data_IF_261028520286
#
_entry.id   IF_261028520286
#
_cell.length_a   1.000
_cell.length_b   1.000
_cell.length_c   1.000
_cell.angle_alpha   90.00
_cell.angle_beta   90.00
_cell.angle_gamma   90.00
#
_symmetry.space_group_name_H-M   'P 1'
#
loop_
_entity.id
_entity.type
_entity.pdbx_description
1 polymer ?
#
# COMPACT_ATOMS: atom_id res chain seq x y z
N UNK A 1 8.01 142.71 -7.88
CA UNK A 1 7.66 141.85 -6.51
C UNK A 1 8.28 140.18 -6.59
N UNK A 2 9.58 140.14 -6.03
CA UNK A 2 9.51 139.75 -4.08
C UNK A 2 8.53 138.77 -4.00
N UNK A 3 8.25 137.81 -4.17
CA UNK A 3 7.46 136.67 -3.49
C UNK A 3 8.17 135.62 -3.25
N UNK A 4 9.24 135.61 -2.12
CA UNK A 4 9.10 134.75 -1.27
C UNK A 4 9.19 133.36 -1.42
N UNK A 5 10.09 132.95 -0.80
CA UNK A 5 10.88 131.65 -1.36
C UNK A 5 9.67 130.34 -0.03
N UNK A 6 9.68 129.17 -0.34
CA UNK A 6 8.24 128.58 -0.02
C UNK A 6 8.77 128.00 1.25
N UNK A 7 10.22 128.28 1.88
CA UNK A 7 10.52 127.71 3.15
C UNK A 7 11.90 128.23 3.52
N UNK A 8 12.16 128.81 4.72
CA UNK A 8 13.60 129.17 4.94
C UNK A 8 14.28 128.32 5.70
N UNK A 9 15.79 128.22 5.81
CA UNK A 9 16.48 127.55 6.16
C UNK A 9 16.42 127.18 7.76
N UNK A 10 15.90 125.87 8.30
CA UNK A 10 16.11 125.82 9.63
C UNK A 10 15.02 124.93 10.76
N UNK A 11 13.93 125.04 10.04
CA UNK A 11 12.41 124.62 10.64
C UNK A 11 12.83 122.91 10.97
N UNK A 12 12.09 122.81 12.07
CA UNK A 12 11.88 120.92 12.22
C UNK A 12 11.02 120.15 11.40
N UNK A 13 10.83 119.04 11.19
CA UNK A 13 10.25 118.06 10.73
C UNK A 13 9.03 117.44 11.49
N UNK A 14 7.92 116.86 10.90
CA UNK A 14 6.85 116.44 11.93
C UNK A 14 6.88 114.99 11.21
N UNK A 15 7.14 114.06 12.47
CA UNK A 15 7.39 112.18 12.10
C UNK A 15 6.31 111.49 11.61
N UNK A 16 6.85 110.14 10.93
CA UNK A 16 6.22 109.43 9.93
C UNK A 16 5.68 108.10 10.64
N UNK A 17 4.83 107.19 10.60
CA UNK A 17 4.01 106.37 11.22
C UNK A 17 4.36 105.13 10.44
N UNK A 18 5.53 104.38 11.54
CA UNK A 18 5.67 103.13 11.13
C UNK A 18 5.40 102.03 10.21
N UNK A 19 3.55 101.97 10.80
CA UNK A 19 2.59 100.98 10.36
C UNK A 19 2.52 100.62 8.78
N UNK A 20 2.68 102.13 7.80
CA UNK A 20 2.20 102.03 6.78
C UNK A 20 3.29 101.80 5.64
N UNK A 21 4.96 101.31 5.94
CA UNK A 21 6.01 101.36 5.33
C UNK A 21 6.54 99.91 4.85
N UNK A 22 5.80 99.54 3.68
CA UNK A 22 6.47 97.87 2.93
C UNK A 22 5.95 97.22 2.78
N UNK A 23 4.11 97.08 2.84
CA UNK A 23 3.35 95.96 2.06
C UNK A 23 3.53 96.17 0.38
N UNK A 24 4.36 95.70 -0.72
CA UNK A 24 4.14 95.02 -1.76
C UNK A 24 3.03 93.94 -1.88
N UNK A 25 1.97 94.28 -3.05
CA UNK A 25 1.27 93.44 -3.46
C UNK A 25 1.25 92.14 -3.95
N UNK A 26 0.37 91.28 -3.42
CA UNK A 26 0.77 89.34 -3.84
C UNK A 26 0.70 89.69 -5.55
N UNK A 27 1.71 89.20 -6.23
CA UNK A 27 1.93 88.77 -7.49
C UNK A 27 1.62 87.55 -7.76
N UNK A 28 1.04 86.50 -8.98
CA UNK A 28 0.25 85.08 -9.25
C UNK A 28 1.86 84.11 -9.24
N UNK A 29 3.50 84.87 -9.07
CA UNK A 29 4.24 84.23 -9.29
C UNK A 29 4.55 83.94 -7.82
N UNK A 30 4.53 84.35 -7.08
CA UNK A 30 4.39 84.79 -5.41
C UNK A 30 3.82 83.64 -5.03
N UNK A 31 2.35 83.35 -5.45
CA UNK A 31 1.88 81.97 -5.01
C UNK A 31 2.11 81.03 -5.46
N UNK A 32 2.26 80.98 -6.80
CA UNK A 32 3.44 79.22 -7.27
C UNK A 32 4.67 78.90 -6.39
N UNK A 33 5.23 80.16 -6.53
CA UNK A 33 6.75 79.81 -5.88
C UNK A 33 6.16 79.37 -4.45
N UNK A 34 5.54 80.01 -3.54
CA UNK A 34 4.65 79.32 -2.06
C UNK A 34 4.12 78.05 -2.36
N UNK A 35 3.36 77.50 -3.22
CA UNK A 35 2.88 76.08 -3.62
C UNK A 35 3.90 74.96 -4.20
N UNK A 36 5.11 75.49 -4.48
CA UNK A 36 5.67 74.74 -4.89
C UNK A 36 7.04 74.10 -3.73
N UNK A 37 6.95 74.96 -2.85
CA UNK A 37 7.77 75.07 -1.22
C UNK A 37 6.83 74.24 -0.24
N UNK A 38 5.51 74.58 -0.80
CA UNK A 38 4.96 73.45 0.43
C UNK A 38 4.74 71.82 -0.20
N UNK A 39 4.67 72.02 -1.39
CA UNK A 39 4.93 70.51 -1.68
C UNK A 39 5.79 70.29 -1.51
N UNK A 40 7.11 70.66 -1.17
CA UNK A 40 8.53 70.04 -0.97
C UNK A 40 8.53 69.90 0.37
N UNK A 41 7.97 70.47 1.15
CA UNK A 41 7.90 70.42 2.64
C UNK A 41 6.71 69.42 2.58
N UNK A 42 5.44 69.06 2.35
CA UNK A 42 4.52 67.74 2.67
C UNK A 42 5.52 66.56 2.28
N UNK A 43 6.15 67.13 0.70
CA UNK A 43 7.13 65.62 0.13
C UNK A 43 8.10 64.90 1.27
N UNK A 44 8.94 65.96 1.99
CA UNK A 44 10.28 65.42 3.24
C UNK A 44 9.40 64.92 4.11
N UNK A 45 8.08 65.51 4.71
CA UNK A 45 7.53 64.88 5.72
C UNK A 45 7.17 63.46 5.47
N UNK A 46 6.48 63.40 4.55
CA UNK A 46 6.21 61.84 3.61
C UNK A 46 7.38 61.03 3.82
N UNK A 47 8.43 61.53 3.53
CA UNK A 47 9.75 60.28 3.48
C UNK A 47 10.00 60.38 5.07
N UNK A 48 9.91 61.28 5.66
CA UNK A 48 10.49 60.94 6.96
C UNK A 48 9.72 59.65 7.36
N UNK A 49 8.17 60.02 7.32
CA UNK A 49 7.28 59.15 7.78
C UNK A 49 6.98 57.60 7.18
N UNK A 50 7.57 57.49 6.63
CA UNK A 50 8.08 56.08 6.17
C UNK A 50 9.01 55.54 6.59
N UNK A 51 10.08 56.23 6.46
CA UNK A 51 11.44 56.27 7.17
C UNK A 51 10.73 55.55 8.50
N UNK A 52 10.30 56.26 9.28
CA UNK A 52 9.89 55.75 10.68
C UNK A 52 9.06 54.95 10.71
N UNK A 53 8.09 54.49 9.95
CA UNK A 53 7.57 53.41 9.48
C UNK A 53 8.66 51.95 9.37
N UNK A 54 9.49 52.45 8.07
CA UNK A 54 10.11 50.77 8.33
C UNK A 54 11.39 50.81 9.37
N UNK A 55 11.59 51.78 10.39
CA UNK A 55 12.42 51.76 11.57
C UNK A 55 11.42 51.14 12.82
N UNK A 56 10.34 51.32 12.79
CA UNK A 56 9.49 50.65 13.65
C UNK A 56 9.13 49.05 13.03
N UNK A 57 9.25 48.61 12.21
CA UNK A 57 8.80 47.56 11.77
C UNK A 57 10.29 46.78 11.64
N UNK A 58 11.46 46.85 11.33
CA UNK A 58 12.30 46.50 12.03
C UNK A 58 12.88 46.29 12.81
N UNK A 59 12.66 47.08 14.25
CA UNK A 59 12.36 47.04 15.84
C UNK A 59 11.14 45.84 16.22
N UNK A 60 9.97 45.88 15.36
CA UNK A 60 8.79 44.70 15.58
C UNK A 60 9.49 43.36 15.49
N UNK A 61 9.93 43.44 14.06
CA UNK A 61 10.86 42.57 13.67
C UNK A 61 11.67 41.48 14.61
N UNK A 62 12.71 42.37 14.76
CA UNK A 62 13.92 41.94 15.53
C UNK A 62 13.31 41.34 16.65
N UNK A 63 12.67 42.16 17.59
CA UNK A 63 11.68 41.53 18.96
C UNK A 63 11.28 40.17 18.47
N UNK A 64 10.20 40.34 17.42
CA UNK A 64 9.72 38.84 17.28
C UNK A 64 10.69 37.81 16.78
N UNK A 65 11.65 38.34 16.28
CA UNK A 65 12.83 37.30 16.25
C UNK A 65 13.54 36.56 17.71
N UNK A 66 13.95 37.59 18.67
CA UNK A 66 14.20 37.16 19.77
C UNK A 66 13.48 36.30 20.81
N UNK A 67 12.27 37.13 20.56
CA UNK A 67 10.96 36.27 21.12
C UNK A 67 11.00 35.02 20.79
N UNK A 68 11.05 34.22 19.73
CA UNK A 68 11.22 33.21 18.77
C UNK A 68 12.52 32.40 19.33
N UNK A 69 14.05 32.98 19.48
CA UNK A 69 15.03 31.95 19.96
C UNK A 69 14.68 32.27 21.35
N UNK A 70 14.08 33.06 22.43
CA UNK A 70 14.04 32.80 23.92
C UNK A 70 13.10 31.72 23.96
N UNK A 71 11.96 31.42 22.95
CA UNK A 71 11.06 30.38 22.95
C UNK A 71 11.52 28.96 22.47
N UNK A 72 12.63 29.27 21.65
CA UNK A 72 13.62 28.13 21.25
C UNK A 72 14.10 27.61 22.40
N UNK A 73 14.72 28.24 23.33
CA UNK A 73 15.73 27.87 23.76
C UNK A 73 15.20 27.53 25.51
N UNK A 74 13.73 28.34 25.54
CA UNK A 74 12.78 27.59 26.89
C UNK A 74 12.66 25.82 26.28
N UNK A 75 12.38 25.79 25.07
CA UNK A 75 12.24 24.28 24.37
C UNK A 75 13.24 23.41 24.22
N UNK A 76 13.95 23.81 24.33
CA UNK A 76 15.64 23.15 24.63
C UNK A 76 16.14 22.98 25.96
N UNK A 77 15.90 23.78 26.48
CA UNK A 77 16.23 23.55 28.20
C UNK A 77 15.08 22.50 28.85
N UNK A 78 13.59 22.30 28.47
CA UNK A 78 12.30 21.55 28.91
C UNK A 78 12.81 20.05 27.94
N UNK A 79 13.11 20.10 27.22
CA UNK A 79 13.61 19.04 26.19
C UNK A 79 14.87 18.28 27.53
N UNK A 80 15.90 19.11 27.25
CA UNK A 80 17.28 18.67 28.10
C UNK A 80 17.29 18.15 29.35
N UNK A 81 15.91 18.68 30.52
CA UNK A 81 15.42 18.31 31.62
C UNK A 81 14.70 16.68 31.21
N UNK A 82 14.50 16.78 29.89
CA UNK A 82 13.39 15.40 30.29
C UNK A 82 14.27 14.26 29.11
N UNK A 83 15.33 14.27 28.91
CA UNK A 83 16.60 13.85 28.01
C UNK A 83 16.73 12.59 28.51
N UNK A 84 17.30 12.69 30.35
CA UNK A 84 17.64 11.69 31.18
C UNK A 84 16.71 11.25 32.00
N UNK A 85 15.24 11.78 32.01
CA UNK A 85 14.03 10.60 32.21
C UNK A 85 13.51 9.96 31.54
N UNK A 86 13.72 10.61 30.04
CA UNK A 86 13.77 9.17 28.82
C UNK A 86 14.88 8.61 29.03
N UNK A 87 15.87 8.62 29.04
CA UNK A 87 16.78 7.63 29.33
C UNK A 87 16.71 6.78 30.38
N UNK A 88 16.61 7.18 31.56
CA UNK A 88 16.23 6.36 32.57
C UNK A 88 14.93 5.45 32.60
N UNK A 89 14.03 5.61 31.64
CA UNK A 89 12.74 4.56 31.26
C UNK A 89 13.04 4.10 29.99
N UNK A 90 13.74 4.45 29.49
CA UNK A 90 14.60 3.38 27.93
C UNK A 90 15.35 2.40 28.66
N UNK A 91 16.34 2.61 30.02
CA UNK A 91 17.18 1.48 30.64
C UNK A 91 16.45 1.11 31.25
N UNK A 92 15.18 1.73 32.21
CA UNK A 92 14.13 0.52 32.61
C UNK A 92 13.60 -0.39 31.53
N UNK A 93 12.81 0.52 30.83
CA UNK A 93 12.15 -0.66 29.67
C UNK A 93 13.10 -1.79 29.00
N UNK A 94 13.96 -1.76 28.79
CA UNK A 94 14.91 -2.41 28.76
C UNK A 94 15.08 -3.92 29.38
N UNK A 95 15.45 -3.13 30.57
CA UNK A 95 15.36 -4.71 31.50
C UNK A 95 14.27 -5.57 31.88
N UNK A 96 13.17 -4.87 31.35
CA UNK A 96 11.52 -5.38 31.05
C UNK A 96 11.44 -6.35 30.11
N UNK A 97 11.56 -7.81 29.80
CA UNK A 97 10.81 -8.97 29.79
C UNK A 97 9.59 -8.43 28.46
N UNK A 98 8.83 -7.55 28.95
CA UNK A 98 7.79 -7.67 28.01
C UNK A 98 7.89 -6.34 26.93
N UNK A 99 9.13 -5.47 26.81
CA UNK A 99 9.38 -4.35 26.63
C UNK A 99 9.87 -4.29 25.54
N UNK A 100 10.33 -6.02 24.88
CA UNK A 100 10.62 -5.90 23.43
C UNK A 100 9.65 -6.31 22.73
N UNK A 101 8.92 -7.41 23.04
CA UNK A 101 7.65 -7.94 22.01
C UNK A 101 6.68 -6.59 21.93
N UNK A 102 6.46 -5.73 22.82
CA UNK A 102 5.81 -4.77 22.72
C UNK A 102 5.99 -3.30 21.77
N UNK A 103 7.82 -3.48 21.92
CA UNK A 103 8.27 -2.26 20.49
C UNK A 103 8.01 -2.98 19.34
N UNK A 104 8.22 -4.21 19.28
CA UNK A 104 8.07 -4.92 17.97
C UNK A 104 6.65 -4.88 17.71
N UNK A 105 5.58 -5.39 18.23
CA UNK A 105 4.20 -4.88 18.22
C UNK A 105 3.72 -3.83 18.03
N UNK A 106 4.84 -2.94 18.25
CA UNK A 106 4.36 -0.97 17.84
C UNK A 106 4.81 -0.62 16.80
N UNK A 107 5.89 -1.35 16.28
CA UNK A 107 6.85 -1.53 14.77
C UNK A 107 6.00 -1.84 13.45
N UNK A 108 4.92 -2.76 14.23
CA UNK A 108 4.54 -3.44 12.96
C UNK A 108 3.06 -2.34 12.24
N UNK A 109 2.75 -2.73 10.94
CA UNK A 109 1.64 -1.94 10.35
C UNK A 109 -0.09 -2.34 10.90
N UNK A 110 -0.07 -1.16 10.78
CA UNK A 110 -1.83 -0.82 11.48
C UNK A 110 -2.55 -2.34 11.39
N UNK A 111 -2.55 -2.88 10.57
CA UNK A 111 -3.51 -3.83 10.16
C UNK A 111 -3.10 -5.21 10.83
N UNK A 112 -2.07 -5.18 11.32
CA UNK A 112 -1.27 -6.17 12.33
C UNK A 112 -1.51 -5.56 13.43
N UNK A 113 -0.84 -4.62 13.79
CA UNK A 113 -1.04 -3.89 14.99
C UNK A 113 -1.99 -4.41 15.83
N UNK A 114 -3.32 -3.55 15.24
CA UNK A 114 -4.60 -3.39 15.88
C UNK A 114 -5.20 -4.59 16.91
N UNK A 115 -5.21 -5.63 15.51
CA UNK A 115 -5.89 -6.68 16.04
C UNK A 115 -5.28 -7.61 17.36
N UNK A 116 -3.44 -7.21 17.47
CA UNK A 116 -3.32 -7.99 18.33
C UNK A 116 -3.13 -6.75 19.38
N UNK A 117 -3.39 -5.58 19.71
CA UNK A 117 -3.45 -4.70 20.60
C UNK A 117 -4.39 -4.93 21.21
N UNK A 118 -5.81 -5.27 20.35
CA UNK A 118 -6.95 -5.12 20.44
C UNK A 118 -7.52 -6.21 21.50
N UNK A 119 -6.84 -7.34 21.20
CA UNK A 119 -6.43 -8.60 22.19
C UNK A 119 -5.69 -8.23 23.72
N UNK A 120 -4.43 -7.55 23.11
CA UNK A 120 -3.71 -7.22 24.79
C UNK A 120 -4.27 -6.72 25.51
N UNK A 121 -5.21 -5.17 24.77
CA UNK A 121 -6.24 -4.92 25.89
C UNK A 121 -7.49 -5.60 26.55
N UNK A 122 -7.76 -6.66 26.16
CA UNK A 122 -8.74 -7.17 26.65
C UNK A 122 -8.63 -8.29 27.65
N UNK A 123 -6.87 -8.58 27.39
CA UNK A 123 -6.27 -9.57 28.85
C UNK A 123 -5.84 -8.64 29.72
N UNK A 124 -5.09 -7.01 29.01
CA UNK A 124 -4.86 -6.48 30.21
C UNK A 124 -6.16 -6.31 31.51
N UNK A 125 -7.38 -6.32 31.02
CA UNK A 125 -8.55 -5.66 31.60
C UNK A 125 -8.67 -7.23 32.08
N UNK A 126 -8.39 -8.47 31.64
CA UNK A 126 -8.86 -9.70 32.32
C UNK A 126 -8.14 -9.48 33.28
N UNK A 127 -6.45 -9.15 33.26
CA UNK A 127 -5.72 -9.19 34.08
C UNK A 127 -5.59 -8.29 35.43
N UNK A 128 -6.19 -7.01 35.34
CA UNK A 128 -6.67 -6.13 36.11
C UNK A 128 -7.81 -6.57 37.36
N UNK A 129 -8.64 -6.74 36.54
CA UNK A 129 -9.64 -7.97 37.80
C UNK A 129 -9.68 -9.19 37.67
N UNK A 130 -8.64 -9.63 38.02
CA UNK A 130 -8.01 -11.08 38.54
C UNK A 130 -7.25 -10.37 39.57
N UNK A 131 -6.56 -8.93 39.48
CA UNK A 131 -5.58 -8.91 40.35
C UNK A 131 -6.57 -7.97 41.66
N UNK A 132 -7.53 -7.30 40.91
CA UNK A 132 -8.45 -6.95 42.10
C UNK A 132 -9.45 -7.87 42.97
N UNK A 133 -9.18 -9.15 42.24
CA UNK A 133 -10.26 -9.94 42.89
C UNK A 133 -8.94 -10.83 43.92
N UNK A 134 -8.02 -10.68 43.89
CA UNK A 134 -6.64 -10.47 44.68
C UNK A 134 -6.12 -12.50 44.19
N UNK A 135 -6.43 -12.73 42.73
CA UNK A 135 -5.61 -14.09 42.38
C UNK A 135 -5.04 -13.57 41.15
N UNK A 136 -3.26 -14.30 41.55
CA UNK A 136 -1.99 -14.46 41.00
C UNK A 136 -2.24 -14.58 39.51
N UNK A 137 -3.31 -14.29 38.43
CA UNK A 137 -3.39 -14.26 37.02
C UNK A 137 -2.96 -13.60 36.55
N UNK A 138 -1.78 -13.59 35.76
CA UNK A 138 -1.25 -12.97 34.80
C UNK A 138 -1.41 -13.29 33.60
N UNK A 139 -2.70 -12.79 32.64
CA UNK A 139 -2.99 -13.06 31.12
C UNK A 139 -2.35 -12.45 30.33
N UNK A 140 -1.92 -11.21 30.51
CA UNK A 140 -1.53 -9.78 29.66
C UNK A 140 0.22 -10.40 29.65
N UNK A 141 0.75 -10.53 31.06
CA UNK A 141 2.35 -10.93 30.37
C UNK A 141 2.40 -12.30 29.78
N UNK A 142 1.92 -13.21 30.08
CA UNK A 142 1.66 -14.62 29.67
C UNK A 142 1.76 -14.72 28.18
N UNK A 143 0.22 -13.57 27.65
CA UNK A 143 0.30 -13.62 26.42
C UNK A 143 1.15 -12.64 25.59
N UNK A 144 1.89 -11.63 26.01
CA UNK A 144 3.37 -10.87 25.69
C UNK A 144 4.62 -12.03 25.55
N UNK A 145 4.58 -12.69 26.90
CA UNK A 145 6.26 -13.52 26.46
C UNK A 145 5.75 -14.88 25.94
N UNK A 146 4.89 -15.42 25.28
CA UNK A 146 4.72 -16.61 25.00
C UNK A 146 4.21 -16.22 23.14
N UNK A 147 2.85 -16.07 23.63
CA UNK A 147 2.04 -15.97 22.24
C UNK A 147 2.39 -14.81 21.30
N UNK A 148 2.60 -13.52 21.92
CA UNK A 148 3.19 -12.60 21.11
C UNK A 148 4.38 -12.23 20.37
N UNK A 149 5.25 -12.82 21.01
CA UNK A 149 6.72 -13.25 20.35
C UNK A 149 6.66 -14.59 19.75
N UNK A 150 6.12 -15.53 19.77
CA UNK A 150 5.29 -16.55 18.69
C UNK A 150 5.16 -15.80 17.53
N UNK A 151 3.80 -14.95 17.36
CA UNK A 151 3.22 -14.40 16.09
C UNK A 151 4.18 -13.74 15.23
N UNK A 152 4.98 -12.58 16.31
CA UNK A 152 6.02 -11.83 16.02
C UNK A 152 6.67 -12.48 14.79
N UNK A 153 7.33 -14.03 15.59
CA UNK A 153 8.07 -14.09 14.73
C UNK A 153 7.96 -14.89 13.92
N UNK A 154 6.94 -15.25 13.73
CA UNK A 154 5.72 -15.87 12.34
C UNK A 154 5.70 -15.19 11.82
N UNK A 155 5.18 -13.96 11.83
CA UNK A 155 5.00 -12.58 10.56
C UNK A 155 6.65 -12.26 9.91
N UNK A 156 7.59 -12.42 11.17
CA UNK A 156 8.75 -11.83 10.31
C UNK A 156 9.34 -13.09 9.60
N UNK A 157 9.15 -14.79 9.67
CA UNK A 157 8.91 -15.78 8.70
C UNK A 157 8.49 -15.41 7.43
N UNK A 158 7.13 -15.45 7.37
CA UNK A 158 6.27 -14.98 6.44
C UNK A 158 6.93 -13.94 5.29
N UNK A 159 7.74 -13.06 6.26
CA UNK A 159 8.03 -11.49 5.37
C UNK A 159 9.25 -12.13 4.71
N UNK A 160 10.32 -12.89 5.33
CA UNK A 160 11.67 -13.00 4.80
C UNK A 160 11.57 -14.17 3.37
N UNK A 161 10.11 -14.84 3.52
CA UNK A 161 9.98 -15.71 2.27
C UNK A 161 9.43 -14.98 0.64
N UNK A 162 8.42 -13.25 0.89
CA UNK A 162 8.40 -12.64 0.15
C UNK A 162 9.69 -11.65 -0.25
N UNK A 163 10.49 -11.18 0.75
CA UNK A 163 11.81 -10.35 1.04
C UNK A 163 12.61 -11.78 0.35
N UNK A 164 12.68 -11.96 -0.53
CA UNK A 164 13.66 -12.68 -0.89
C UNK A 164 15.53 -11.66 -1.07
N UNK A 165 16.33 -12.27 -0.84
CA UNK A 165 17.64 -11.24 -1.36
C UNK A 165 17.88 -10.53 -2.53
N UNK A 166 17.06 -11.40 -3.90
CA UNK A 166 16.98 -10.80 -5.03
C UNK A 166 15.68 -9.61 -4.92
N UNK A 167 14.44 -9.76 -4.83
CA UNK A 167 13.97 -9.38 -4.40
C UNK A 167 14.30 -7.83 -3.92
N UNK A 168 14.93 -7.83 -2.76
CA UNK A 168 15.47 -7.03 -2.39
C UNK A 168 16.67 -5.98 -2.86
N UNK A 169 17.21 -6.63 -3.94
CA UNK A 169 18.62 -6.29 -4.44
C UNK A 169 18.17 -5.84 -5.48
N UNK A 170 16.80 -6.31 -6.09
CA UNK A 170 16.02 -5.61 -7.35
C UNK A 170 15.25 -4.65 -7.35
N UNK A 171 14.75 -3.50 -5.98
CA UNK A 171 14.09 -3.91 -5.31
C UNK A 171 15.36 -2.09 -5.28
N UNK A 172 16.14 -2.17 -4.44
CA UNK A 172 17.22 -1.21 -4.41
C UNK A 172 18.11 -1.13 -6.15
N UNK A 173 18.59 -1.89 -6.92
CA UNK A 173 19.11 -1.66 -7.67
C UNK A 173 18.31 -0.60 -8.98
N UNK A 174 16.67 -1.03 -9.18
CA UNK A 174 15.85 -0.21 -9.48
C UNK A 174 15.40 0.62 -9.25
N UNK A 175 15.78 1.20 -7.75
CA UNK A 175 15.12 2.35 -7.06
C UNK A 175 13.65 2.51 -6.76
N UNK A 176 13.13 0.81 -6.83
CA UNK A 176 11.61 0.79 -6.44
C UNK A 176 11.52 0.38 -5.11
N UNK A 177 12.01 1.05 -3.93
CA UNK A 177 11.99 1.00 -3.00
C UNK A 177 10.85 0.38 -1.99
N UNK A 178 9.68 0.82 -2.50
CA UNK A 178 8.02 0.65 -2.11
C UNK A 178 7.96 -0.71 -2.48
N UNK A 179 8.52 -1.64 -3.31
CA UNK A 179 8.29 -2.99 -3.11
C UNK A 179 8.63 -3.23 -1.84
N UNK A 180 10.03 -3.15 -1.10
CA UNK A 180 10.17 -3.58 0.33
C UNK A 180 8.87 -3.20 1.34
N UNK A 181 8.16 -2.36 1.10
CA UNK A 181 6.77 -1.97 1.93
C UNK A 181 5.49 -2.33 1.24
N UNK A 182 5.45 -3.24 -0.01
CA UNK A 182 4.31 -3.82 -0.66
C UNK A 182 3.31 -3.85 0.44
N UNK A 183 2.71 -4.30 1.34
CA UNK A 183 1.43 -4.88 1.91
C UNK A 183 1.01 -3.84 2.46
N UNK A 184 1.74 -2.52 2.78
CA UNK A 184 1.32 -1.25 3.24
C UNK A 184 1.08 -0.25 2.29
N UNK A 185 1.07 -0.29 1.13
CA UNK A 185 0.64 0.42 0.33
C UNK A 185 -0.67 0.45 -0.43
N UNK A 186 -1.39 1.48 -0.70
CA UNK A 186 -2.90 1.64 -1.51
C UNK A 186 -3.23 1.36 -2.90
N UNK A 187 -4.09 1.72 -3.02
CA UNK A 187 -4.13 1.35 -4.81
C UNK A 187 -3.33 2.39 -5.58
N UNK A 188 -3.19 3.47 -4.54
CA UNK A 188 -2.49 4.78 -5.59
C UNK A 188 -1.29 4.09 -5.41
N UNK A 189 -0.86 4.26 -4.77
CA UNK A 189 0.47 3.71 -4.42
C UNK A 189 1.10 2.69 -5.16
N UNK A 190 0.29 1.64 -5.46
CA UNK A 190 0.57 0.35 -6.36
C UNK A 190 0.25 0.82 -7.49
N UNK A 191 -0.35 2.24 -7.92
CA UNK A 191 -0.21 2.45 -9.01
C UNK A 191 1.03 3.51 -9.68
N UNK A 192 1.56 3.81 -8.69
CA UNK A 192 2.68 4.44 -8.89
C UNK A 192 4.13 3.77 -9.05
N UNK A 193 4.15 2.83 -8.10
CA UNK A 193 5.30 1.80 -7.91
C UNK A 193 4.83 0.74 -9.26
N UNK A 194 3.64 0.61 -10.16
CA UNK A 194 3.74 -0.34 -10.83
C UNK A 194 3.98 0.45 -12.52
N UNK A 195 3.87 1.82 -12.66
CA UNK A 195 4.11 2.93 -13.16
C UNK A 195 5.88 3.03 -13.52
N UNK A 196 6.52 2.86 -12.26
CA UNK A 196 8.18 2.59 -12.10
C UNK A 196 8.40 1.62 -12.44
N UNK A 197 7.97 0.09 -12.00
CA UNK A 197 8.14 -1.09 -12.37
C UNK A 197 8.18 -0.78 -13.47
N UNK A 198 6.94 -0.98 -14.03
CA UNK A 198 6.82 -0.81 -16.14
C UNK A 198 8.19 0.23 -16.50
N UNK A 199 8.48 1.33 -16.16
CA UNK A 199 9.54 2.07 -16.52
C UNK A 199 10.96 1.31 -16.40
N UNK A 200 11.10 0.56 -15.38
CA UNK A 200 12.06 -0.02 -14.75
C UNK A 200 12.57 -1.23 -16.30
N UNK A 201 11.21 -1.97 -16.38
CA UNK A 201 11.41 -2.91 -17.25
C UNK A 201 11.88 -2.43 -18.77
N UNK A 202 11.12 -1.32 -19.11
CA UNK A 202 11.24 -0.75 -20.54
C UNK A 202 12.55 -0.16 -20.44
N UNK A 203 13.30 0.85 -19.33
CA UNK A 203 14.71 0.94 -19.72
C UNK A 203 15.80 -0.03 -19.49
N UNK A 204 15.56 -1.41 -19.16
CA UNK A 204 16.18 -2.64 -19.02
C UNK A 204 16.19 -3.25 -20.14
N UNK A 205 15.18 -3.02 -20.99
CA UNK A 205 14.85 -3.47 -22.69
C UNK A 205 15.50 -3.05 -23.54
N UNK A 206 15.19 -1.33 -23.37
CA UNK A 206 15.83 -0.31 -24.40
C UNK A 206 17.41 -0.31 -24.33
N UNK A 207 18.30 -0.71 -23.24
CA UNK A 207 19.64 -0.40 -22.67
C UNK A 207 20.17 -2.18 -23.37
N UNK A 208 19.28 -3.00 -23.46
CA UNK A 208 20.11 -4.45 -23.78
C UNK A 208 20.03 -4.33 -25.24
N UNK A 209 18.59 -4.14 -26.00
CA UNK A 209 18.60 -3.64 -27.39
C UNK A 209 19.30 -2.91 -28.37
N UNK A 210 19.33 -1.91 -27.52
CA UNK A 210 20.05 -0.70 -28.51
C UNK A 210 21.73 -0.59 -28.26
N UNK A 211 21.86 -1.50 -27.69
CA UNK A 211 24.00 -1.70 -27.70
C UNK A 211 24.39 -1.67 -28.95
N UNK A 212 25.55 -0.63 -28.98
CA UNK A 212 26.22 -1.05 -30.36
C UNK A 212 26.78 -2.15 -30.73
N UNK A 213 26.42 -2.47 -31.97
CA UNK A 213 26.52 -3.62 -32.58
C UNK A 213 26.21 -4.99 -32.75
N UNK A 214 25.08 -5.20 -31.58
CA UNK A 214 24.25 -6.18 -31.69
C UNK A 214 22.88 -5.83 -32.97
N UNK A 215 23.04 -7.33 -33.72
CA UNK A 215 21.79 -7.48 -34.45
C UNK A 215 20.49 -7.57 -34.06
N UNK A 216 19.58 -6.91 -34.31
CA UNK A 216 17.98 -6.89 -33.93
C UNK A 216 17.21 -7.54 -34.35
N UNK A 217 17.00 -9.23 -33.89
CA UNK A 217 16.94 -10.11 -34.25
C UNK A 217 15.50 -10.61 -33.44
N UNK A 218 14.81 -11.55 -34.10
CA UNK A 218 13.61 -11.98 -32.85
C UNK A 218 14.15 -13.20 -31.89
N UNK A 219 15.21 -13.34 -32.00
CA UNK A 219 16.26 -14.24 -31.16
C UNK A 219 17.03 -13.29 -30.10
N UNK A 220 17.37 -12.28 -30.16
CA UNK A 220 17.68 -11.41 -29.49
C UNK A 220 16.59 -10.65 -28.67
N UNK A 221 15.37 -10.23 -29.03
CA UNK A 221 14.22 -9.77 -28.48
C UNK A 221 13.76 -11.19 -27.10
N UNK A 222 13.75 -12.59 -27.56
CA UNK A 222 13.20 -13.64 -27.32
C UNK A 222 14.20 -13.41 -25.75
N UNK A 223 16.05 -13.56 -25.97
CA UNK A 223 16.53 -13.61 -25.01
C UNK A 223 16.89 -12.27 -24.10
N UNK A 224 16.12 -11.14 -24.54
CA UNK A 224 16.20 -10.74 -23.80
C UNK A 224 15.02 -10.26 -22.84
N UNK A 225 13.60 -10.56 -23.33
CA UNK A 225 12.55 -11.24 -22.87
C UNK A 225 12.85 -12.54 -22.11
N UNK A 226 13.91 -13.20 -21.68
CA UNK A 226 14.03 -14.21 -21.03
C UNK A 226 14.66 -13.74 -19.89
N UNK A 227 15.45 -12.76 -20.04
CA UNK A 227 16.33 -11.56 -18.90
C UNK A 227 14.77 -10.86 -17.94
N UNK A 228 14.32 -10.25 -18.92
CA UNK A 228 13.28 -9.66 -18.02
C UNK A 228 12.16 -10.68 -17.02
N UNK A 229 12.26 -11.24 -17.76
CA UNK A 229 11.09 -12.72 -17.18
C UNK A 229 11.73 -13.15 -16.20
N UNK A 230 13.08 -12.90 -15.67
CA UNK A 230 14.08 -13.78 -14.64
C UNK A 230 13.87 -12.47 -13.30
N UNK A 231 14.13 -11.01 -14.16
CA UNK A 231 13.53 -9.99 -13.26
C UNK A 231 12.15 -10.21 -12.69
N UNK A 232 11.47 -10.51 -13.51
CA UNK A 232 9.76 -10.59 -12.85
C UNK A 232 9.71 -11.86 -11.74
N UNK A 233 10.32 -13.10 -11.78
CA UNK A 233 10.06 -14.38 -11.44
C UNK A 233 11.03 -13.63 -9.94
N UNK A 234 11.89 -12.86 -9.70
CA UNK A 234 12.56 -12.22 -9.02
C UNK A 234 11.48 -11.54 -7.81
N UNK A 235 10.36 -10.66 -8.29
CA UNK A 235 9.48 -10.30 -7.74
C UNK A 235 8.33 -11.05 -7.65
N UNK A 236 8.55 -12.14 -7.58
CA UNK A 236 7.20 -13.38 -7.80
C UNK A 236 6.55 -13.30 -8.53
N UNK A 237 6.31 -12.67 -9.56
CA UNK A 237 5.81 -12.55 -10.51
C UNK A 237 6.02 -13.40 -12.23
N UNK A 238 4.85 -14.19 -12.38
CA UNK A 238 5.32 -15.33 -13.30
C UNK A 238 5.00 -14.18 -14.77
N UNK A 239 6.30 -14.36 -15.49
CA UNK A 239 5.87 -13.29 -17.22
C UNK A 239 4.98 -14.20 -17.83
N UNK A 240 4.66 -12.87 -18.48
CA UNK A 240 3.37 -13.65 -19.72
C UNK A 240 4.20 -14.35 -20.14
N UNK A 241 3.35 -15.48 -20.58
CA UNK A 241 3.43 -16.76 -21.54
C UNK A 241 4.65 -17.20 -21.33
N UNK A 242 4.79 -17.42 -19.55
CA UNK A 242 6.54 -17.92 -19.52
C UNK A 242 6.58 -19.42 -19.72
N UNK A 243 6.15 -20.15 -19.70
CA UNK A 243 6.04 -21.86 -20.55
C UNK A 243 6.22 -21.42 -22.07
N UNK A 244 5.92 -20.86 -21.95
CA UNK A 244 5.71 -20.95 -23.92
C UNK A 244 7.28 -20.50 -24.42
N UNK A 245 7.67 -19.48 -23.44
CA UNK A 245 8.94 -18.28 -24.06
C UNK A 245 10.63 -18.71 -23.28
N UNK A 246 10.05 -19.66 -22.10
CA UNK A 246 11.08 -19.96 -21.08
C UNK A 246 12.06 -20.47 -21.65
N UNK A 247 13.51 -20.62 -21.53
CA UNK A 247 14.92 -21.02 -22.01
C UNK A 247 14.50 -22.31 -21.37
N UNK A 248 14.21 -23.56 -22.29
CA UNK A 248 14.05 -25.04 -21.67
C UNK A 248 14.81 -26.22 -22.89
N UNK A 249 16.15 -26.51 -22.33
CA UNK A 249 17.29 -27.16 -22.93
C UNK A 249 16.24 -28.75 -23.30
N UNK A 250 15.45 -29.09 -22.47
CA UNK A 250 14.44 -30.42 -22.99
C UNK A 250 13.44 -30.52 -23.79
N UNK A 251 13.57 -29.19 -24.19
CA UNK A 251 11.78 -28.59 -25.07
C UNK A 251 11.55 -29.57 -26.43
N UNK A 252 10.31 -30.08 -26.01
CA UNK A 252 9.52 -31.06 -27.45
C UNK A 252 9.17 -30.19 -28.59
N UNK A 253 8.57 -29.05 -28.12
CA UNK A 253 7.56 -28.18 -29.40
C UNK A 253 9.05 -26.98 -29.21
N UNK A 254 8.76 -26.43 -30.87
CA UNK A 254 9.20 -25.19 -30.69
C UNK A 254 8.79 -23.87 -30.26
N UNK A 255 9.56 -23.01 -30.23
CA UNK A 255 9.39 -21.69 -29.53
C UNK A 255 8.57 -20.78 -30.13
N UNK A 256 7.19 -20.42 -29.70
CA UNK A 256 6.04 -19.93 -30.03
C UNK A 256 6.30 -18.39 -30.30
N UNK A 257 7.03 -18.03 -30.77
CA UNK A 257 7.83 -16.34 -31.02
C UNK A 257 6.30 -15.44 -31.31
N UNK A 258 5.38 -15.94 -32.15
CA UNK A 258 4.47 -15.13 -32.22
C UNK A 258 3.79 -14.91 -30.60
N UNK A 259 3.76 -15.25 -29.74
CA UNK A 259 3.39 -14.55 -28.52
C UNK A 259 4.59 -13.62 -27.73
N UNK A 260 5.44 -13.44 -28.49
CA UNK A 260 6.51 -12.92 -28.00
C UNK A 260 6.57 -11.14 -27.71
N UNK A 261 5.74 -10.40 -29.04
CA UNK A 261 5.92 -9.30 -28.74
C UNK A 261 4.55 -8.93 -27.60
N UNK A 262 3.27 -9.46 -27.46
CA UNK A 262 2.54 -9.48 -26.41
C UNK A 262 2.78 -9.40 -25.07
N UNK A 263 4.00 -10.11 -25.11
CA UNK A 263 4.50 -10.84 -23.42
C UNK A 263 5.50 -9.45 -23.26
N UNK A 264 6.27 -9.10 -23.85
CA UNK A 264 7.44 -7.35 -23.78
C UNK A 264 6.13 -6.87 -24.00
N UNK A 265 5.50 -6.26 -24.58
CA UNK A 265 4.41 -5.15 -24.51
C UNK A 265 3.79 -5.00 -22.88
N UNK A 266 3.22 -6.40 -22.40
CA UNK A 266 2.65 -6.79 -21.19
C UNK A 266 4.06 -6.24 -19.88
N UNK A 267 5.21 -6.58 -20.06
CA UNK A 267 5.84 -6.52 -18.78
C UNK A 267 6.42 -4.96 -19.03
N UNK A 268 6.06 -4.05 -19.87
CA UNK A 268 6.38 -2.76 -19.83
C UNK A 268 4.86 -1.82 -19.78
N UNK A 269 4.01 -2.31 -19.36
CA UNK A 269 2.79 -2.42 -19.48
C UNK A 269 2.12 -1.87 -17.65
N UNK A 270 2.32 -0.21 -17.51
CA UNK A 270 1.82 0.10 -15.93
C UNK A 270 0.75 -0.42 -15.54
N UNK A 271 -0.85 -0.86 -16.17
CA UNK A 271 -2.09 -1.45 -16.36
C UNK A 271 -1.67 -2.58 -15.54
N UNK A 272 -0.87 -3.24 -16.25
CA UNK A 272 -0.47 -5.02 -16.19
C UNK A 272 0.10 -5.02 -15.10
N UNK A 273 0.88 -4.31 -14.63
CA UNK A 273 1.99 -4.23 -13.37
C UNK A 273 0.95 -3.90 -11.94
N UNK A 274 0.17 -3.20 -12.20
CA UNK A 274 -1.28 -2.50 -11.28
C UNK A 274 -1.72 -3.68 -10.84
N UNK A 275 -2.36 -4.69 -11.59
CA UNK A 275 -2.95 -5.78 -11.57
C UNK A 275 -1.75 -6.76 -11.05
N UNK A 276 -0.35 -7.21 -11.31
CA UNK A 276 -0.05 -8.30 -10.41
C UNK A 276 0.69 -7.96 -9.17
N UNK A 277 1.15 -6.65 -9.19
CA UNK A 277 1.46 -6.13 -7.59
C UNK A 277 0.22 -5.95 -6.69
N UNK A 278 -0.86 -5.53 -6.95
CA UNK A 278 -2.00 -5.41 -6.09
C UNK A 278 -2.14 -6.92 -6.05
N UNK A 279 -2.20 -7.89 -6.62
CA UNK A 279 -2.61 -9.27 -6.10
C UNK A 279 -1.05 -9.76 -5.41
N UNK A 280 -0.39 -9.36 -5.98
CA UNK A 280 1.15 -9.78 -4.78
C UNK A 280 0.77 -9.18 -3.60
N UNK A 281 0.66 -7.69 -3.25
CA UNK A 281 0.06 -7.57 -2.29
C UNK A 281 -0.70 -7.96 -0.87
N UNK A 282 -1.85 -8.25 -1.82
CA UNK A 282 -3.47 -8.76 -1.27
C UNK A 282 -2.56 -10.28 -0.97
N UNK A 283 -1.92 -11.00 -1.51
CA UNK A 283 -1.53 -12.48 -1.06
C UNK A 283 -0.82 -12.21 -0.15
N UNK A 284 0.54 -11.48 0.24
CA UNK A 284 1.44 -11.41 1.27
C UNK A 284 0.74 -10.79 2.22
N UNK A 285 0.03 -9.37 2.35
CA UNK A 285 -1.20 -9.18 3.52
C UNK A 285 -1.74 -10.13 4.03
N UNK A 286 -2.19 -11.05 3.50
CA UNK A 286 -3.27 -12.58 3.93
C UNK A 286 -2.12 -12.92 4.27
N UNK A 287 -0.96 -13.87 4.43
CA UNK A 287 -0.21 -14.32 4.83
C UNK A 287 0.30 -13.83 5.75
N UNK A 288 0.46 -12.36 6.61
CA UNK A 288 1.13 -12.20 7.11
C UNK A 288 -0.38 -12.08 8.43
N UNK A 289 -1.51 -11.71 7.99
CA UNK A 289 -2.65 -11.92 8.91
C UNK A 289 -2.48 -13.27 9.53
N UNK A 290 -2.55 -14.20 8.41
CA UNK A 290 -2.36 -15.65 8.86
C UNK A 290 -1.54 -16.12 9.98
N UNK A 291 -0.54 -15.35 9.49
CA UNK A 291 0.84 -15.68 10.35
C UNK A 291 0.67 -14.95 11.97
N UNK A 292 0.15 -14.01 11.50
CA UNK A 292 -0.60 -13.73 13.14
C UNK A 292 -1.88 -14.19 13.89
N UNK A 293 -2.30 -15.27 13.27
CA UNK A 293 -3.11 -16.01 13.75
C UNK A 293 -4.83 -15.01 13.41
N UNK A 294 -5.09 -14.51 12.73
CA UNK A 294 -5.64 -13.37 12.45
C UNK A 294 -6.82 -14.54 11.26
N UNK A 295 -6.48 -15.46 10.62
CA UNK A 295 -7.40 -16.58 10.28
C UNK A 295 -7.02 -17.88 10.92
N UNK A 296 -8.44 -18.33 11.33
CA UNK A 296 -8.19 -19.16 12.46
C UNK A 296 -9.71 -19.23 12.83
N UNK A 297 -10.41 -20.92 13.18
CA UNK A 297 -11.91 -21.46 13.27
C UNK A 297 -12.23 -20.28 14.30
N UNK A 298 -11.63 -19.52 15.19
CA UNK A 298 -11.79 -18.40 15.88
C UNK A 298 -12.03 -17.18 16.31
N UNK A 299 -11.02 -16.82 15.19
CA UNK A 299 -10.84 -15.08 14.69
C UNK A 299 -12.19 -15.10 13.36
N UNK A 300 -11.48 -15.17 12.62
CA UNK A 300 -12.00 -15.74 11.20
C UNK A 300 -11.56 -16.55 10.29
N UNK A 301 -12.82 -17.29 10.37
CA UNK A 301 -12.37 -18.71 9.38
C UNK A 301 -12.26 -18.10 7.68
N UNK A 302 -11.32 -19.19 7.26
CA UNK A 302 -10.90 -18.90 5.69
C UNK A 302 -10.02 -18.01 5.25
N UNK A 303 -10.45 -16.31 5.70
CA UNK A 303 -9.96 -15.36 5.50
C UNK A 303 -10.02 -14.45 6.22
N UNK A 304 -8.76 -13.53 6.55
CA UNK A 304 -9.04 -12.62 7.54
C UNK A 304 -10.01 -11.68 7.35
N UNK A 305 -10.75 -10.44 8.28
CA UNK A 305 -12.03 -9.77 8.49
C UNK A 305 -11.43 -8.57 7.47
N UNK A 306 -10.12 -8.15 7.33
CA UNK A 306 -9.73 -6.90 6.20
C UNK A 306 -9.60 -7.73 4.82
N UNK A 307 -9.21 -8.95 4.51
CA UNK A 307 -9.74 -9.34 2.92
C UNK A 307 -11.38 -9.57 2.82
N UNK A 308 -11.76 -10.07 3.86
CA UNK A 308 -13.29 -9.94 3.93
C UNK A 308 -14.51 -9.05 3.80
N UNK A 309 -13.89 -7.56 4.58
CA UNK A 309 -14.30 -6.46 4.58
C UNK A 309 -14.17 -6.25 2.87
N UNK A 310 -12.95 -6.06 2.27
CA UNK A 310 -12.61 -5.63 1.36
C UNK A 310 -13.16 -6.33 -0.01
N UNK A 311 -13.34 -7.86 0.15
CA UNK A 311 -14.25 -8.50 -0.98
C UNK A 311 -15.58 -7.77 -0.96
N UNK A 312 -15.88 -7.85 0.25
CA UNK A 312 -17.47 -7.28 0.31
C UNK A 312 -17.95 -5.85 -0.60
N UNK A 313 -16.86 -5.15 -0.30
CA UNK A 313 -16.76 -3.97 -0.91
C UNK A 313 -16.23 -3.84 -1.98
N UNK A 314 -15.66 -4.44 -2.67
CA UNK A 314 -15.81 -4.71 -3.90
C UNK A 314 -16.64 -5.17 -4.76
N UNK A 315 -17.49 -5.93 -4.10
CA UNK A 315 -18.97 -6.63 -4.46
C UNK A 315 -20.22 -5.21 -4.48
N UNK A 316 -19.71 -4.84 -3.06
CA UNK A 316 -21.08 -3.72 -3.17
C UNK A 316 -20.86 -2.62 -4.79
N UNK A 317 -19.55 -2.14 -4.74
CA UNK A 317 -19.29 -0.99 -5.87
C UNK A 317 -19.72 -2.03 -7.16
N UNK A 318 -19.09 -3.14 -7.28
CA UNK A 318 -19.73 -4.12 -8.59
C UNK A 318 -21.23 -3.78 -9.02
N UNK A 319 -22.25 -4.07 -7.81
CA UNK A 319 -23.27 -4.04 -7.74
C UNK A 319 -24.11 -2.83 -7.65
N UNK A 320 -23.63 -1.59 -7.15
CA UNK A 320 -23.87 -0.32 -7.36
C UNK A 320 -23.64 -0.11 -8.97
N UNK A 321 -22.64 -0.09 -9.72
CA UNK A 321 -22.19 0.33 -10.83
C UNK A 321 -23.49 -0.79 -11.50
N UNK A 322 -23.40 -1.61 -11.52
CA UNK A 322 -23.93 -2.64 -12.56
C UNK A 322 -25.88 -2.12 -12.82
N UNK A 323 -25.96 -1.86 -11.56
CA UNK A 323 -27.53 -1.59 -11.34
C UNK A 323 -27.41 -0.01 -11.97
N UNK A 324 -26.89 0.71 -11.79
CA UNK A 324 -26.64 2.20 -12.64
C UNK A 324 -26.58 2.58 -14.04
N UNK A 325 -26.09 1.33 -14.73
CA UNK A 325 -25.85 1.41 -15.91
C UNK A 325 -26.83 0.28 -16.87
N UNK A 326 -27.20 1.05 -18.43
CA UNK A 326 -28.05 -0.34 -19.09
C UNK A 326 -27.47 0.11 -20.26
N UNK A 327 -27.64 -1.41 -21.14
CA UNK A 327 -26.91 -1.85 -22.13
C UNK A 327 -28.21 -0.76 -23.48
N UNK A 328 -27.69 -0.16 -24.67
CA UNK A 328 -28.67 0.19 -25.70
C UNK A 328 -27.81 -0.46 -26.55
N UNK A 329 -28.72 -0.79 -27.60
CA UNK A 329 -28.09 -1.47 -28.89
C UNK A 329 -28.65 -0.62 -30.26
N UNK A 330 -28.19 -0.55 -31.47
CA UNK A 330 -28.94 0.51 -32.57
C UNK A 330 -29.75 0.97 -32.74
N UNK A 331 -30.67 0.15 -32.30
CA UNK A 331 -32.19 0.15 -32.59
C UNK A 331 -32.88 0.85 -31.55
N UNK A 332 -32.27 1.27 -30.08
CA UNK A 332 -32.73 1.45 -29.17
C UNK A 332 -33.58 0.92 -28.18
N UNK A 333 -33.38 -0.81 -28.12
CA UNK A 333 -33.74 -1.82 -27.13
C UNK A 333 -32.68 -1.56 -25.89
N UNK A 334 -33.18 -1.26 -24.57
CA UNK A 334 -32.47 -1.26 -23.58
C UNK A 334 -32.61 -2.10 -22.36
N UNK A 335 -31.17 -2.92 -21.89
CA UNK A 335 -31.76 -3.46 -20.86
C UNK A 335 -30.71 -2.95 -19.76
N UNK A 336 -31.20 -4.10 -18.73
CA UNK A 336 -30.55 -3.97 -17.62
C UNK A 336 -29.16 -4.17 -17.64
N UNK A 337 -27.92 -3.72 -17.24
CA UNK A 337 -26.60 -4.36 -17.42
C UNK A 337 -26.44 -5.33 -16.43
N UNK A 338 -27.12 -5.29 -14.97
CA UNK A 338 -26.94 -6.23 -14.16
C UNK A 338 -27.80 -7.62 -14.32
N UNK A 339 -29.08 -7.93 -14.72
CA UNK A 339 -29.56 -8.67 -15.44
C UNK A 339 -28.68 -9.41 -16.56
N UNK A 340 -28.18 -8.74 -17.42
CA UNK A 340 -26.89 -9.72 -18.47
C UNK A 340 -25.57 -10.17 -17.93
N UNK A 341 -25.30 -9.49 -16.71
CA UNK A 341 -24.21 -9.91 -16.40
C UNK A 341 -24.59 -10.81 -15.59
N UNK A 342 -25.41 -10.98 -14.88
CA UNK A 342 -25.99 -12.13 -14.32
C UNK A 342 -26.60 -13.56 -14.71
N UNK A 343 -26.61 -12.54 -16.33
CA UNK A 343 -27.41 -13.92 -17.40
C UNK A 343 -26.28 -15.17 -17.67
N UNK A 344 -25.34 -14.32 -17.91
CA UNK A 344 -24.08 -14.45 -18.22
C UNK A 344 -23.26 -16.26 -17.81
N UNK A 345 -22.75 -16.99 -18.74
CA UNK A 345 -22.39 -18.06 -18.20
C UNK A 345 -21.00 -18.41 -17.04
N UNK A 346 -20.77 -16.79 -16.62
CA UNK A 346 -19.57 -16.65 -15.83
C UNK A 346 -20.44 -16.38 -14.32
N UNK A 347 -21.48 -16.35 -14.63
CA UNK A 347 -22.50 -16.53 -12.80
C UNK A 347 -21.98 -17.47 -12.23
N UNK A 348 -21.38 -16.90 -11.02
CA UNK A 348 -21.49 -18.59 -10.34
C UNK A 348 -22.33 -19.06 -9.73
N UNK A 349 -23.55 -18.84 -10.37
CA UNK A 349 -24.89 -19.75 -10.17
C UNK A 349 -24.73 -20.35 -11.31
N UNK A 350 -24.76 -20.12 -12.26
CA UNK A 350 -24.94 -21.00 -13.33
C UNK A 350 -23.42 -22.03 -13.31
N UNK A 351 -22.37 -22.03 -13.41
CA UNK A 351 -21.02 -22.23 -13.17
C UNK A 351 -21.47 -23.54 -11.87
N UNK A 352 -21.93 -23.06 -10.64
CA UNK A 352 -22.67 -24.51 -9.68
C UNK A 352 -23.44 -25.41 -10.56
N UNK A 353 -24.61 -24.78 -11.29
CA UNK A 353 -25.25 -25.85 -12.03
C UNK A 353 -25.03 -26.56 -13.26
N UNK A 354 -23.77 -26.12 -13.95
CA UNK A 354 -22.83 -26.74 -14.69
C UNK A 354 -22.46 -27.51 -14.05
N UNK A 355 -21.55 -27.69 -13.06
CA UNK A 355 -20.48 -28.21 -12.07
C UNK A 355 -21.72 -29.32 -11.72
N UNK A 356 -22.94 -29.47 -10.90
CA UNK A 356 -23.54 -30.66 -10.22
C UNK A 356 -24.39 -31.28 -11.96
N UNK A 357 -24.01 -30.39 -12.80
CA UNK A 357 -25.14 -31.15 -13.98
C UNK A 357 -23.90 -32.43 -14.24
N UNK A 358 -22.32 -31.50 -14.72
CA UNK A 358 -21.76 -32.74 -15.14
C UNK A 358 -21.22 -33.65 -13.53
N UNK A 359 -21.78 -33.50 -12.57
CA UNK A 359 -21.38 -34.44 -11.82
C UNK A 359 -22.49 -35.54 -11.37
N UNK A 360 -23.85 -34.89 -11.72
CA UNK A 360 -24.87 -36.31 -12.23
C UNK A 360 -24.70 -37.18 -13.45
N UNK A 361 -24.11 -36.82 -14.67
CA UNK A 361 -23.70 -36.85 -15.65
C UNK A 361 -22.68 -38.23 -15.37
N UNK A 362 -21.74 -37.42 -14.80
CA UNK A 362 -20.68 -39.13 -14.41
C UNK A 362 -20.97 -39.96 -13.81
N UNK A 363 -21.91 -39.64 -12.45
CA UNK A 363 -23.00 -40.86 -11.74
C UNK A 363 -23.18 -41.57 -12.25
N UNK A 364 -24.31 -41.25 -13.43
CA UNK A 364 -25.04 -41.84 -14.12
C UNK A 364 -24.26 -42.88 -15.73
N UNK A 365 -22.65 -42.25 -15.85
CA UNK A 365 -22.21 -43.04 -16.52
C UNK A 365 -21.21 -44.15 -15.91
N UNK A 366 -21.45 -43.62 -14.35
CA UNK A 366 -20.44 -44.89 -13.36
C UNK A 366 -21.44 -45.74 -13.06
N UNK A 367 -22.90 -45.60 -13.05
CA UNK A 367 -24.18 -46.66 -12.73
C UNK A 367 -23.95 -47.27 -14.27
N UNK A 368 -23.63 -47.15 -15.03
CA UNK A 368 -24.03 -48.02 -16.60
C UNK A 368 -23.23 -48.70 -16.53
N UNK A 369 -21.76 -48.20 -16.12
CA UNK A 369 -20.47 -49.27 -15.65
C UNK A 369 -20.45 -49.92 -14.85
N UNK A 370 -21.29 -50.06 -14.00
CA UNK A 370 -21.20 -50.61 -13.07
C UNK A 370 -20.29 -50.76 -12.10
N UNK A 371 -19.35 -49.17 -12.17
CA UNK A 371 -18.45 -47.97 -11.57
C UNK A 371 -18.97 -47.76 -9.89
N UNK A 372 -18.21 -47.94 -8.95
CA UNK A 372 -19.02 -47.42 -7.93
C UNK A 372 -18.41 -46.20 -6.39
N UNK A 373 -18.85 -45.49 -6.72
CA UNK A 373 -18.71 -43.53 -5.96
C UNK A 373 -17.88 -44.05 -4.72
N UNK A 374 -16.52 -43.29 -4.66
CA UNK A 374 -16.21 -42.96 -3.45
C UNK A 374 -15.63 -41.67 -3.16
N UNK A 375 -15.77 -41.29 -1.34
CA UNK A 375 -15.72 -40.26 -1.31
C UNK A 375 -14.42 -39.67 -0.86
N UNK A 376 -13.56 -39.15 -1.03
CA UNK A 376 -11.87 -39.18 -0.50
C UNK A 376 -11.71 -37.60 -0.40
N UNK A 377 -11.49 -37.37 1.07
CA UNK A 377 -10.92 -35.85 1.83
C UNK A 377 -9.38 -35.88 1.78
N UNK A 378 -9.01 -35.37 0.83
CA UNK A 378 -7.07 -34.98 0.73
C UNK A 378 -6.85 -34.08 2.17
N UNK A 379 -5.75 -33.97 3.25
CA UNK A 379 -5.30 -32.44 3.28
C UNK A 379 -4.32 -32.50 3.60
N UNK A 380 -3.65 -31.49 3.47
CA UNK A 380 -2.63 -31.26 3.72
C UNK A 380 -1.51 -31.51 5.21
N UNK A 381 -0.03 -32.24 5.26
CA UNK A 381 0.16 -32.23 7.03
C UNK A 381 0.16 -31.16 7.39
N UNK A 382 0.23 -31.30 8.67
CA UNK A 382 0.09 -30.26 9.83
C UNK A 382 1.22 -29.04 9.44
N UNK A 383 2.23 -29.49 8.94
CA UNK A 383 3.07 -28.35 8.44
C UNK A 383 2.65 -27.25 7.98
N UNK A 384 2.03 -27.54 7.16
CA UNK A 384 0.89 -26.46 6.03
C UNK A 384 -0.14 -25.79 7.08
N UNK A 385 -0.14 -25.88 7.97
CA UNK A 385 -1.44 -25.17 8.89
C UNK A 385 -0.70 -24.80 10.11
N UNK A 386 -1.37 -22.93 9.30
CA UNK A 386 -1.32 -21.97 10.79
C UNK A 386 -1.70 -21.80 11.79
N UNK A 387 -2.59 -22.56 12.22
CA UNK A 387 -3.43 -22.62 13.83
C UNK A 387 -4.24 -23.89 14.04
N UNK A 388 -4.36 -24.58 14.73
CA UNK A 388 -5.01 -25.72 15.41
C UNK A 388 -6.89 -25.93 15.07
N UNK A 389 -7.33 -26.32 15.22
CA UNK A 389 -8.79 -26.55 15.08
C UNK A 389 -9.29 -25.74 16.48
N UNK A 390 -8.65 -25.37 17.66
CA UNK A 390 -8.94 -24.77 18.85
C UNK A 390 -8.89 -23.51 17.91
N UNK A 391 -7.92 -22.64 17.58
CA UNK A 391 -7.70 -21.54 17.37
C UNK A 391 -5.88 -21.33 17.53
N UNK A 392 -5.57 -22.16 18.26
CA UNK A 392 -4.26 -21.77 18.87
C UNK A 392 -2.81 -21.97 17.58
N UNK A 393 -1.75 -21.19 17.53
CA UNK A 393 -0.42 -21.22 16.51
C UNK A 393 -0.09 -22.37 16.62
N UNK A 394 0.12 -23.25 15.67
CA UNK A 394 0.51 -24.60 15.32
C UNK A 394 2.04 -24.23 15.39
N UNK A 395 2.56 -24.85 16.37
CA UNK A 395 4.18 -24.78 16.68
C UNK A 395 4.73 -25.87 15.40
N UNK A 396 4.32 -26.85 14.73
CA UNK A 396 4.45 -27.72 13.39
C UNK A 396 4.16 -26.78 12.05
N UNK A 397 4.04 -25.04 11.75
CA UNK A 397 3.50 -24.87 10.73
C UNK A 397 4.94 -24.11 10.83
N UNK A 398 5.77 -24.37 9.51
CA UNK A 398 7.08 -23.90 8.67
C UNK A 398 7.05 -22.62 7.69
N UNK A 399 5.92 -21.91 7.72
CA UNK A 399 5.89 -20.87 7.03
C UNK A 399 5.34 -20.99 5.73
N UNK A 400 4.55 -21.97 5.77
CA UNK A 400 4.53 -22.28 3.89
C UNK A 400 2.97 -21.15 3.84
N UNK A 401 2.50 -20.99 2.74
CA UNK A 401 1.56 -20.06 2.11
C UNK A 401 0.04 -21.03 1.69
N UNK A 402 -1.29 -20.30 1.71
CA UNK A 402 -1.83 -21.30 1.10
C UNK A 402 -1.72 -21.53 -0.48
N UNK A 403 -0.73 -21.13 -0.87
CA UNK A 403 -0.52 -21.36 -2.55
C UNK A 403 0.98 -22.97 -2.10
N UNK A 404 1.94 -22.80 -1.25
CA UNK A 404 2.60 -23.41 -1.22
C UNK A 404 1.61 -25.22 -1.01
N UNK A 405 0.65 -24.84 -0.16
CA UNK A 405 -0.50 -26.10 -0.05
C UNK A 405 -1.29 -27.10 -1.25
N UNK A 406 -1.34 -25.60 -2.24
CA UNK A 406 -2.21 -25.79 -2.99
C UNK A 406 -0.87 -26.74 -3.92
N UNK A 407 0.19 -26.20 -3.95
CA UNK A 407 0.99 -26.74 -4.88
C UNK A 407 1.56 -28.06 -4.32
N UNK A 408 1.15 -27.98 -3.04
CA UNK A 408 1.87 -29.59 -2.93
C UNK A 408 0.74 -30.40 -3.16
N UNK A 409 -0.22 -30.28 -2.79
CA UNK A 409 -1.17 -31.30 -2.89
C UNK A 409 -1.09 -31.81 -4.75
N UNK A 410 -0.96 -30.48 -5.67
CA UNK A 410 -0.57 -31.09 -6.87
C UNK A 410 0.51 -31.36 -7.33
N UNK A 411 1.50 -30.88 -7.11
CA UNK A 411 2.50 -31.30 -7.80
C UNK A 411 3.57 -32.36 -7.13
N UNK A 412 3.20 -32.57 -5.36
CA UNK A 412 3.76 -33.96 -4.84
C UNK A 412 2.54 -34.68 -4.68
N UNK A 413 1.76 -34.76 -3.84
CA UNK A 413 0.85 -35.26 -3.66
C UNK A 413 0.08 -35.96 -4.57
N UNK A 414 -0.32 -35.44 -5.54
CA UNK A 414 -1.59 -36.04 -6.93
C UNK A 414 -0.40 -36.29 -7.93
N UNK A 415 0.77 -35.87 -8.21
CA UNK A 415 1.12 -36.81 -8.84
C UNK A 415 2.23 -38.14 -8.40
N UNK A 416 2.62 -37.99 -7.40
CA UNK A 416 2.98 -39.77 -7.40
C UNK A 416 1.61 -40.67 -7.17
N UNK A 417 0.38 -40.25 -6.67
CA UNK A 417 -0.72 -40.55 -6.61
C UNK A 417 -0.85 -41.53 -7.97
N UNK A 418 -1.20 -40.55 -9.18
CA UNK A 418 -0.98 -40.29 -10.41
C UNK A 418 0.29 -41.80 -11.18
N UNK A 419 1.19 -41.78 -10.56
CA UNK A 419 2.38 -42.33 -10.76
C UNK A 419 1.83 -43.38 -10.30
N UNK A 420 1.40 -43.92 -8.96
CA UNK A 420 1.48 -45.30 -8.03
C UNK A 420 0.18 -46.33 -9.06
N UNK A 421 -0.94 -45.39 -9.63
CA UNK A 421 -1.74 -46.01 -9.99
C UNK A 421 -1.52 -46.72 -10.97
N UNK A 422 -0.41 -45.71 -12.42
CA UNK A 422 -0.07 -46.11 -13.68
C UNK A 422 0.53 -47.27 -13.50
N UNK A 423 1.61 -47.35 -12.57
CA UNK A 423 2.25 -48.69 -12.30
C UNK A 423 1.44 -50.31 -11.76
N UNK A 424 0.24 -49.92 -11.47
CA UNK A 424 -0.15 -50.74 -11.12
C UNK A 424 -1.76 -51.17 -11.82
N UNK A 425 -1.56 -50.52 -12.67
CA UNK A 425 -2.51 -50.10 -14.48
C UNK A 425 -4.37 -49.97 -13.10
N UNK A 426 -4.30 -49.45 -12.38
CA UNK A 426 -5.49 -48.91 -11.78
C UNK A 426 -6.12 -47.53 -12.24
N UNK A 427 -7.06 -48.11 -12.56
CA UNK A 427 -8.17 -46.58 -13.21
C UNK A 427 -9.36 -46.21 -12.77
N UNK A 428 -8.77 -44.70 -12.69
CA UNK A 428 -10.43 -43.89 -11.62
C UNK A 428 -10.69 -42.62 -12.54
N UNK A 429 -12.16 -41.93 -11.87
CA UNK A 429 -12.44 -41.26 -12.65
C UNK A 429 -13.19 -40.57 -12.23
N UNK A 430 -13.47 -39.30 -11.90
CA UNK A 430 -14.50 -38.19 -11.31
C UNK A 430 -13.99 -36.76 -10.63
N UNK A 431 -14.58 -35.98 -9.95
CA UNK A 431 -14.68 -34.65 -9.77
C UNK A 431 -13.83 -34.48 -7.94
N UNK A 432 -13.02 -33.29 -8.44
CA UNK A 432 -12.50 -33.05 -7.25
C UNK A 432 -12.59 -31.20 -6.72
N UNK A 433 -13.10 -31.20 -5.78
CA UNK A 433 -13.37 -29.69 -5.36
C UNK A 433 -11.62 -29.14 -4.37
N UNK A 434 -11.64 -28.12 -4.24
CA UNK A 434 -10.63 -27.23 -3.54
C UNK A 434 -11.09 -26.37 -2.75
N UNK A 435 -11.21 -26.93 -1.36
CA UNK A 435 -11.56 -25.89 -0.34
C UNK A 435 -10.90 -25.65 0.88
N UNK A 436 -10.48 -24.43 1.18
CA UNK A 436 -10.08 -23.78 1.93
C UNK A 436 -10.63 -24.43 3.93
N UNK A 437 -9.46 -24.74 4.61
CA UNK A 437 -9.66 -25.30 5.86
C UNK A 437 -10.04 -23.86 6.51
N UNK A 438 -10.11 -23.89 7.83
CA UNK A 438 -10.56 -22.72 8.94
C UNK A 438 -9.35 -21.77 9.18
N UNK A 439 -7.96 -22.02 8.10
CA UNK A 439 -6.82 -21.37 8.68
C UNK A 439 -6.37 -21.23 7.13
N UNK A 440 -7.49 -21.34 5.95
CA UNK A 440 -7.13 -21.12 4.95
C UNK A 440 -6.15 -21.95 4.15
N UNK A 441 -5.71 -23.24 4.69
CA UNK A 441 -4.79 -24.46 3.72
C UNK A 441 -5.52 -25.10 2.89
N UNK A 442 -5.32 -25.20 1.99
CA UNK A 442 -6.36 -26.12 1.11
C UNK A 442 -6.34 -27.76 1.36
N UNK A 443 -7.34 -28.14 1.46
CA UNK A 443 -7.95 -29.25 1.40
C UNK A 443 -8.63 -29.69 0.11
N UNK A 444 -8.62 -31.21 -0.64
CA UNK A 444 -9.66 -31.46 -1.75
C UNK A 444 -9.92 -32.29 -0.89
N UNK A 445 -11.62 -32.04 -1.28
CA UNK A 445 -13.02 -33.48 -1.77
C UNK A 445 -13.05 -33.77 -2.59
N UNK A 446 -12.89 -35.18 -2.67
CA UNK A 446 -12.66 -36.01 -3.97
C UNK A 446 -14.06 -36.82 -4.38
N UNK A 447 -14.79 -36.78 -5.04
CA UNK A 447 -15.75 -37.91 -5.66
C UNK A 447 -14.71 -38.83 -6.98
N UNK A 448 -15.10 -40.09 -6.49
CA UNK A 448 -13.98 -41.12 -7.41
C UNK A 448 -14.78 -42.18 -7.82
N UNK A 449 -14.78 -42.55 -8.58
CA UNK A 449 -15.63 -43.97 -9.73
C UNK A 449 -14.48 -44.61 -9.87
N UNK A 450 -14.53 -45.88 -9.62
CA UNK A 450 -13.54 -47.08 -9.97
C UNK A 450 -14.51 -48.35 -10.06
N UNK A 451 -14.26 -49.68 -10.51
CA UNK A 451 -14.12 -50.71 -10.92
C UNK A 451 -14.38 -51.55 -9.14
N UNK A 452 -15.43 -51.92 -9.11
CA UNK A 452 -15.82 -52.38 -7.63
C UNK A 452 -14.65 -53.33 -6.77
N UNK A 453 -13.28 -53.90 -8.04
CA UNK A 453 -12.90 -55.20 -7.38
C UNK A 453 -11.63 -54.02 -6.92
N UNK A 454 -11.37 -52.75 -7.49
CA UNK A 454 -10.24 -51.94 -7.53
C UNK A 454 -10.34 -51.29 -6.92
N UNK A 455 -11.62 -51.01 -6.12
CA UNK A 455 -11.87 -49.61 -4.86
C UNK A 455 -10.83 -49.79 -3.78
N UNK A 456 -10.85 -51.06 -3.08
CA UNK A 456 -9.65 -50.90 -1.94
C UNK A 456 -8.44 -50.70 -2.04
N UNK A 457 -7.74 -50.36 -3.30
CA UNK A 457 -6.63 -50.93 -3.63
C UNK A 457 -6.31 -49.44 -4.08
N UNK A 458 -7.05 -48.71 -4.98
CA UNK A 458 -7.06 -47.09 -4.87
C UNK A 458 -7.25 -46.16 -3.79
#
# INVERSE_FOLDING_TARGET
>A
MSGQYPRAWGAPHPAIDPETFGRAPRTALGDAIALYAKEDKDRKAREEQEARQQRAEKKQAASHQEALAAAAGERFRQRDLLLPKIRIAHAAARKDPDSGPLADLMALPDYLRTPLLQRLKLLQKKQEAAEAAGKSSRPASRYIRSKLALLLRRIALTNSRFLTHKYQLLAVRERLDELLHLPLLNKRGIQTLATLTASAFSGEFDRQYTQPGIKQTPMQALAIYQRLGHMALSLHITPPNWEALRPDKGRRKEIDLEKLPGALSRLMCAEWWTHQLWRLRCRWREEQLRAAGQVSRQTSPYLSRDALNAFREQRRRLRDFLKSHELVNEDGFTIDLYDVYYASASSPKHRRFEMMTTMKGLELIAEARGDIPTFITVTCPSRFHATTEDGHPNARWDGSTVRDSSDYLVNRFFSAVRKKLKRNNLYWYGIRVAEPHHDGTVHWHMMIFAHPEERETI
#
